data_IF_888042063121
#
_entry.id   IF_888042063121
#
_cell.length_a   1.000
_cell.length_b   1.000
_cell.length_c   1.000
_cell.angle_alpha   90.00
_cell.angle_beta   90.00
_cell.angle_gamma   90.00
#
_symmetry.space_group_name_H-M   'P 1'
#
loop_
_entity.id
_entity.type
_entity.pdbx_description
1 polymer ?
#
# COMPACT_ATOMS: atom_id res chain seq x y z
N UNK A 1 27.46 15.93 19.79
CA UNK A 1 26.82 15.56 18.67
C UNK A 1 27.05 14.52 18.16
N UNK A 2 25.83 13.21 18.20
CA UNK A 2 25.32 12.15 17.71
C UNK A 2 25.76 11.82 16.52
N UNK A 3 26.65 10.94 15.82
CA UNK A 3 26.77 10.38 14.33
C UNK A 3 25.49 10.55 13.57
N UNK A 4 24.22 10.39 14.51
CA UNK A 4 23.14 10.41 13.45
C UNK A 4 22.19 11.36 13.14
N UNK A 5 22.45 12.72 13.63
CA UNK A 5 22.31 13.72 13.40
C UNK A 5 23.30 14.32 12.41
N UNK A 6 24.07 13.75 11.61
CA UNK A 6 25.07 14.65 10.55
C UNK A 6 24.15 13.49 9.29
N UNK A 7 23.12 12.66 9.42
CA UNK A 7 22.79 11.99 8.30
C UNK A 7 21.59 12.57 8.23
N UNK A 8 20.51 13.02 8.95
CA UNK A 8 19.04 13.28 9.07
C UNK A 8 18.85 14.05 7.55
N UNK A 9 19.46 15.21 7.50
CA UNK A 9 19.23 15.78 5.92
C UNK A 9 18.92 14.96 4.84
N UNK A 10 19.78 14.10 4.95
CA UNK A 10 19.99 13.63 3.82
C UNK A 10 19.02 12.58 3.38
N UNK A 11 18.68 12.01 4.78
CA UNK A 11 17.50 10.75 4.72
C UNK A 11 16.22 11.24 4.48
N UNK A 12 16.02 13.15 5.38
CA UNK A 12 14.69 13.49 5.41
C UNK A 12 14.24 13.75 3.56
N UNK A 13 15.26 14.14 3.07
CA UNK A 13 15.53 14.71 1.36
C UNK A 13 15.00 13.67 0.95
N UNK A 14 15.79 12.73 1.51
CA UNK A 14 15.19 11.37 0.88
C UNK A 14 13.69 10.69 1.34
N UNK A 15 13.71 11.03 2.20
CA UNK A 15 12.13 10.42 2.73
C UNK A 15 11.18 11.14 1.46
N UNK A 16 11.02 12.49 1.49
CA UNK A 16 10.79 13.69 0.81
C UNK A 16 10.38 13.53 -0.82
N UNK A 17 11.32 13.12 -0.97
CA UNK A 17 11.14 12.56 -3.02
C UNK A 17 11.04 11.35 -3.00
N UNK A 18 10.90 10.64 -1.99
CA UNK A 18 10.31 9.38 -2.46
C UNK A 18 8.97 8.55 -1.87
N UNK A 19 8.04 9.85 -1.02
CA UNK A 19 6.83 9.40 -0.70
C UNK A 19 5.92 10.21 -0.95
N UNK A 20 4.84 10.43 -1.25
CA UNK A 20 3.59 11.27 -1.08
C UNK A 20 3.07 11.24 0.03
N UNK A 21 2.49 13.07 0.51
CA UNK A 21 1.49 13.35 0.97
C UNK A 21 0.55 11.85 1.48
N UNK A 22 0.19 11.55 2.85
CA UNK A 22 -0.89 9.80 3.30
C UNK A 22 -0.40 8.72 2.76
N UNK A 23 0.83 8.51 2.34
CA UNK A 23 1.52 7.45 2.02
C UNK A 23 2.18 6.19 3.67
N UNK A 24 1.15 5.15 3.24
CA UNK A 24 1.57 4.21 4.11
C UNK A 24 3.02 3.71 4.30
N UNK A 25 3.81 3.67 4.95
CA UNK A 25 5.47 3.02 5.20
C UNK A 25 5.70 2.41 6.28
N UNK A 26 5.80 1.33 6.46
CA UNK A 26 6.53 0.07 7.03
C UNK A 26 7.79 0.27 7.22
N UNK A 27 7.89 0.22 8.49
CA UNK A 27 9.20 -0.10 9.05
C UNK A 27 10.70 -0.83 8.13
N UNK A 28 10.07 -1.88 8.06
CA UNK A 28 11.32 -2.81 7.05
C UNK A 28 11.60 -2.38 5.96
N UNK A 29 10.40 -1.39 5.71
CA UNK A 29 10.88 -0.34 3.93
C UNK A 29 11.57 0.33 4.24
N UNK A 30 11.23 1.27 5.13
CA UNK A 30 11.60 2.61 5.64
C UNK A 30 13.96 2.26 6.47
N UNK A 31 13.80 0.97 6.97
CA UNK A 31 15.05 0.68 7.06
C UNK A 31 15.75 0.13 5.86
N UNK A 32 15.23 -0.49 5.04
CA UNK A 32 16.21 -0.95 3.64
C UNK A 32 16.44 0.55 3.16
N UNK A 33 15.84 1.29 3.22
CA UNK A 33 16.25 2.89 2.25
C UNK A 33 17.16 3.42 3.64
N UNK A 34 17.11 3.41 4.91
CA UNK A 34 18.55 4.05 5.63
C UNK A 34 17.54 4.91 6.75
N UNK A 35 16.43 4.54 6.64
CA UNK A 35 15.51 5.10 7.98
C UNK A 35 15.36 4.31 8.66
N UNK A 36 16.32 3.95 9.86
CA UNK A 36 16.30 2.96 11.00
C UNK A 36 15.03 3.50 11.95
N UNK A 37 14.96 2.99 13.00
CA UNK A 37 13.69 2.62 13.86
C UNK A 37 14.22 4.32 14.49
N UNK A 38 15.42 4.67 14.62
CA UNK A 38 15.09 5.66 15.49
C UNK A 38 15.25 7.09 14.92
N UNK A 39 15.71 7.15 13.40
CA UNK A 39 15.03 8.23 12.62
C UNK A 39 14.19 8.33 12.29
N UNK A 40 13.25 7.18 12.49
CA UNK A 40 11.56 7.07 12.24
C UNK A 40 11.06 7.73 13.50
N UNK A 41 11.41 7.09 14.77
CA UNK A 41 11.44 8.01 15.96
C UNK A 41 11.18 9.94 15.82
N UNK A 42 12.44 9.57 15.19
CA UNK A 42 12.77 11.47 14.71
C UNK A 42 11.76 12.24 14.02
N UNK A 43 11.34 11.58 13.08
CA UNK A 43 10.67 11.49 12.09
C UNK A 43 9.18 11.70 12.72
N UNK A 44 8.53 10.93 13.57
CA UNK A 44 7.78 11.23 14.52
C UNK A 44 7.07 12.21 15.04
N UNK A 45 8.66 12.75 16.27
CA UNK A 45 8.42 13.68 17.14
C UNK A 45 9.01 15.06 16.08
N UNK A 46 9.32 15.39 14.98
CA UNK A 46 9.45 16.31 14.02
C UNK A 46 8.41 16.20 13.48
N UNK A 47 7.48 15.76 13.36
CA UNK A 47 6.10 16.01 12.69
C UNK A 47 6.09 15.15 11.29
N UNK A 48 6.75 14.41 10.63
CA UNK A 48 6.95 14.31 9.08
C UNK A 48 6.25 13.39 8.91
N UNK A 49 6.17 12.31 9.83
CA UNK A 49 5.54 10.85 10.11
C UNK A 49 4.91 11.10 11.36
N UNK A 50 3.83 10.06 10.86
CA UNK A 50 2.71 9.74 11.95
C UNK A 50 2.83 8.14 12.36
N UNK A 51 2.71 7.80 13.70
CA UNK A 51 2.62 6.29 13.83
C UNK A 51 0.79 6.10 13.63
N UNK A 52 0.54 5.22 12.92
CA UNK A 52 -0.63 4.45 12.64
C UNK A 52 -1.12 2.90 13.32
N UNK A 53 -0.12 2.17 13.39
CA UNK A 53 0.29 1.15 14.33
C UNK A 53 1.70 0.59 14.35
N UNK A 54 1.84 -0.79 15.55
CA UNK A 54 3.13 -0.80 15.76
C UNK A 54 3.89 -1.16 14.04
N UNK A 55 5.51 -0.39 13.97
CA UNK A 55 6.00 -0.30 13.04
C UNK A 55 5.55 -0.08 10.80
N UNK A 56 4.57 1.10 11.53
CA UNK A 56 3.19 1.71 10.49
C UNK A 56 3.23 2.82 10.52
N UNK A 57 3.70 3.82 9.69
CA UNK A 57 3.89 4.96 9.79
C UNK A 57 3.24 6.00 8.58
N UNK A 58 2.53 7.00 8.40
CA UNK A 58 2.20 7.66 7.07
C UNK A 58 3.17 8.77 7.40
N UNK A 59 3.04 8.87 6.13
CA UNK A 59 3.48 10.45 5.78
C UNK A 59 2.54 11.49 5.79
N UNK A 60 3.18 12.49 7.21
CA UNK A 60 2.15 13.75 7.26
C UNK A 60 1.64 14.76 5.83
N UNK A 61 0.99 15.48 6.14
CA UNK A 61 0.00 15.66 5.09
C UNK A 61 -0.87 15.86 4.44
N UNK A 62 -1.68 14.46 4.55
CA UNK A 62 -3.22 14.05 4.09
C UNK A 62 -3.54 13.19 4.90
N UNK A 63 -4.77 12.46 4.73
CA UNK A 63 -5.16 11.17 5.80
C UNK A 63 -5.34 9.88 4.56
N UNK A 64 -4.56 9.13 5.23
CA UNK A 64 -4.20 8.01 3.91
C UNK A 64 -5.46 7.14 4.08
N UNK A 65 -6.10 6.38 3.10
CA UNK A 65 -7.38 5.91 2.63
C UNK A 65 -6.92 4.51 2.53
N UNK A 66 -7.71 3.72 1.80
CA UNK A 66 -7.77 2.14 1.56
C UNK A 66 -6.37 2.24 -0.10
N UNK A 67 -6.50 2.97 -0.45
CA UNK A 67 -5.41 2.95 -1.52
C UNK A 67 -4.03 2.80 -1.36
N UNK A 68 -3.88 3.84 0.02
CA UNK A 68 -2.68 3.80 0.60
C UNK A 68 -2.26 2.33 1.25
N UNK A 69 -3.04 1.99 1.88
CA UNK A 69 -2.84 0.57 2.71
C UNK A 69 -2.79 -0.19 1.49
N UNK A 70 -3.45 -0.38 0.34
CA UNK A 70 -2.98 -1.44 -0.66
C UNK A 70 -1.32 -1.01 -1.47
N UNK A 71 -1.77 0.02 -1.52
CA UNK A 71 -0.37 0.40 -2.07
C UNK A 71 1.10 0.20 -1.28
N UNK A 72 0.75 0.35 -0.35
CA UNK A 72 1.69 -0.71 0.69
C UNK A 72 2.12 -1.69 0.96
N UNK A 73 0.61 -2.37 0.77
CA UNK A 73 1.48 -3.93 0.85
C UNK A 73 1.77 -4.21 -0.99
N UNK A 74 1.43 -3.46 -1.85
CA UNK A 74 1.92 -3.95 -3.25
C UNK A 74 3.52 -3.48 -3.48
N UNK A 75 4.20 -2.36 -2.92
CA UNK A 75 4.97 -1.89 -2.79
C UNK A 75 6.12 -2.43 -1.86
N UNK A 76 5.58 -2.72 -0.37
CA UNK A 76 6.58 -2.81 0.71
C UNK A 76 6.58 -4.11 1.44
N UNK A 77 5.92 -4.80 1.41
CA UNK A 77 5.20 -6.00 2.10
C UNK A 77 5.91 -7.15 1.29
N UNK A 78 6.80 -7.11 0.21
CA UNK A 78 6.81 -8.47 -0.23
C UNK A 78 6.28 -9.58 -0.47
N UNK A 79 4.79 -9.44 -0.42
CA UNK A 79 4.27 -10.72 -0.74
C UNK A 79 3.49 -10.14 -1.98
N UNK A 80 2.89 -11.29 -3.25
CA UNK A 80 2.14 -10.67 -4.24
C UNK A 80 0.60 -10.40 -3.50
N UNK A 81 0.27 -9.09 -4.11
CA UNK A 81 -1.07 -8.76 -3.61
C UNK A 81 -1.61 -7.99 -4.90
N UNK A 82 -2.80 -8.27 -4.99
CA UNK A 82 -3.80 -7.70 -6.22
C UNK A 82 -5.03 -7.02 -5.38
N UNK A 83 -5.36 -6.22 -6.60
CA UNK A 83 -6.61 -5.63 -6.26
C UNK A 83 -7.48 -6.87 -7.36
N UNK A 84 -8.67 -7.35 -6.85
CA UNK A 84 -9.10 -8.53 -7.29
C UNK A 84 -10.86 -7.99 -7.40
N UNK A 85 -11.46 -8.63 -8.28
CA UNK A 85 -12.65 -8.85 -8.06
C UNK A 85 -13.80 -7.96 -8.63
N UNK A 86 -14.98 -7.37 -8.05
CA UNK A 86 -15.51 -6.20 -8.80
C UNK A 86 -14.75 -4.66 -8.64
N UNK A 87 -14.10 -4.78 -7.08
CA UNK A 87 -12.91 -3.51 -7.19
C UNK A 87 -11.94 -3.46 -8.29
N UNK A 88 -11.27 -4.85 -9.03
CA UNK A 88 -10.31 -4.43 -10.17
C UNK A 88 -11.39 -3.82 -11.28
N UNK A 89 -12.49 -4.78 -11.94
CA UNK A 89 -13.43 -4.04 -12.81
C UNK A 89 -14.15 -2.69 -12.59
N UNK A 90 -14.40 -2.28 -11.15
CA UNK A 90 -14.86 -0.98 -11.29
C UNK A 90 -13.39 0.25 -11.79
N UNK A 91 -12.31 0.13 -11.22
CA UNK A 91 -11.35 1.03 -11.54
C UNK A 91 -10.66 0.94 -12.62
N UNK A 92 -10.90 -0.43 -13.81
CA UNK A 92 -11.09 -0.34 -15.05
C UNK A 92 -11.77 0.44 -16.06
N UNK A 93 -12.77 0.60 -15.15
CA UNK A 93 -14.19 1.41 -15.95
C UNK A 93 -14.76 0.32 -17.05
N UNK A 94 -14.94 -1.07 -16.54
CA UNK A 94 -15.70 -2.16 -16.67
C UNK A 94 -16.56 -2.11 -16.05
N UNK A 95 -16.72 -1.83 -14.63
CA UNK A 95 -18.02 -1.73 -14.04
C UNK A 95 -18.41 -0.28 -13.43
N UNK A 96 -19.93 0.41 -13.33
CA UNK A 96 -20.45 1.32 -12.84
C UNK A 96 -20.94 0.88 -11.52
N UNK A 97 -19.79 0.74 -10.54
CA UNK A 97 -19.96 0.43 -9.37
C UNK A 97 -19.85 1.53 -8.89
N UNK A 98 -21.18 1.71 -7.96
CA UNK A 98 -22.10 2.87 -7.40
C UNK A 98 -22.54 2.05 -5.97
N UNK A 99 -21.71 1.23 -5.44
CA UNK A 99 -21.84 0.93 -4.03
C UNK A 99 -22.81 2.27 -3.21
N UNK A 100 -23.41 2.35 -2.55
CA UNK A 100 -23.99 2.97 -2.24
C UNK A 100 -23.20 3.09 -0.59
N UNK A 101 -22.31 4.09 0.27
CA UNK A 101 -21.97 3.85 1.71
C UNK A 101 -20.17 3.51 1.50
N UNK A 102 -19.86 2.18 2.54
CA UNK A 102 -18.70 2.23 2.30
C UNK A 102 -17.62 1.22 1.23
N UNK A 103 -16.92 1.43 0.81
CA UNK A 103 -16.43 0.71 -0.11
C UNK A 103 -15.83 -0.82 -0.38
N UNK A 104 -16.51 -1.82 -0.91
CA UNK A 104 -15.72 -2.98 -0.63
C UNK A 104 -14.27 -3.26 -1.15
N UNK A 105 -13.53 -3.39 -0.86
CA UNK A 105 -12.02 -3.62 -1.34
C UNK A 105 -11.72 -5.03 -1.34
N UNK A 106 -11.62 -5.64 -2.76
CA UNK A 106 -11.35 -6.71 -3.15
C UNK A 106 -9.93 -7.47 -3.23
N UNK A 107 -9.00 -8.05 -2.31
CA UNK A 107 -7.83 -8.03 -2.95
C UNK A 107 -7.73 -10.07 -2.85
N UNK A 108 -6.53 -9.75 -3.72
CA UNK A 108 -6.21 -11.75 -4.08
C UNK A 108 -5.00 -11.35 -3.25
N UNK A 109 -4.86 -12.67 -2.55
CA UNK A 109 -3.79 -13.26 -1.71
C UNK A 109 -3.19 -14.41 -1.74
N UNK A 110 -1.89 -14.67 -1.95
CA UNK A 110 -1.43 -16.09 -1.90
C UNK A 110 -2.45 -16.75 -0.43
N UNK A 111 -2.33 -18.07 -0.88
CA UNK A 111 -2.66 -19.06 -0.09
C UNK A 111 -2.11 -19.34 1.38
N UNK A 112 -2.68 -19.27 2.20
CA UNK A 112 -2.49 -18.90 3.81
C UNK A 112 -1.35 -17.55 4.05
N UNK A 113 -1.68 -16.51 3.00
CA UNK A 113 -1.07 -15.23 4.00
C UNK A 113 -2.39 -14.69 4.35
N UNK A 114 -2.64 -14.05 5.55
CA UNK A 114 -3.60 -12.99 5.87
C UNK A 114 -3.38 -11.36 6.20
N UNK A 115 -4.07 -11.22 5.84
CA UNK A 115 -3.94 -9.30 6.16
C UNK A 115 -3.11 -8.98 7.41
N UNK A 116 -2.10 -8.03 7.42
CA UNK A 116 -1.48 -7.28 8.66
C UNK A 116 -2.40 -6.60 9.40
N UNK A 117 -2.39 -7.25 11.20
CA UNK A 117 -3.35 -6.65 11.80
C UNK A 117 -3.74 -4.82 11.30
N UNK A 118 -2.48 -4.56 11.07
CA UNK A 118 -2.62 -3.12 11.06
C UNK A 118 -3.55 -3.01 9.87
N UNK A 119 -4.37 -3.18 9.14
CA UNK A 119 -5.18 -3.29 8.12
C UNK A 119 -6.53 -2.65 8.70
N UNK A 120 -6.51 -3.09 10.14
CA UNK A 120 -8.20 -2.39 10.96
C UNK A 120 -8.10 -1.37 11.31
N UNK A 121 -6.68 -0.24 11.18
CA UNK A 121 -6.82 0.92 11.26
C UNK A 121 -7.32 1.76 9.79
N UNK A 122 -7.62 1.07 8.74
CA UNK A 122 -8.54 1.41 7.66
C UNK A 122 -9.89 1.15 7.54
N UNK A 123 -10.42 0.20 8.87
CA UNK A 123 -11.76 -0.11 8.69
C UNK A 123 -12.40 0.76 8.33
N UNK A 124 -12.53 2.20 9.20
CA UNK A 124 -13.38 3.22 8.78
C UNK A 124 -13.22 3.56 6.60
N UNK A 125 -12.61 3.31 6.29
CA UNK A 125 -12.39 3.87 4.92
C UNK A 125 -12.84 2.92 4.03
N UNK A 126 -12.95 1.47 4.25
CA UNK A 126 -13.09 0.81 3.41
C UNK A 126 -13.11 -0.62 3.52
N UNK A 127 -13.76 -1.69 3.87
CA UNK A 127 -13.99 -3.47 4.27
C UNK A 127 -13.82 -3.99 2.94
N UNK A 128 -12.44 -4.39 3.58
CA UNK A 128 -11.58 -5.46 3.25
C UNK A 128 -11.86 -6.89 2.81
N UNK A 129 -11.92 -7.67 1.52
CA UNK A 129 -12.73 -8.83 0.85
C UNK A 129 -11.30 -9.94 0.79
N UNK A 130 -10.80 -11.06 1.80
CA UNK A 130 -9.77 -10.87 0.84
C UNK A 130 -10.36 -12.70 -0.19
N UNK A 131 -9.24 -12.97 -1.28
CA UNK A 131 -9.27 -13.72 -1.93
C UNK A 131 -8.28 -14.53 -2.07
N UNK A 132 -8.25 -15.86 -1.17
CA UNK A 132 -6.96 -17.01 -1.54
C UNK A 132 -6.60 -17.26 -2.83
N UNK A 133 -6.04 -17.28 -3.74
CA UNK A 133 -5.49 -18.34 -4.40
C UNK A 133 -4.22 -18.38 -4.77
N UNK A 134 -4.29 -19.89 -5.20
CA UNK A 134 -2.42 -20.65 -5.28
C UNK A 134 -1.84 -19.91 -6.49
N UNK A 135 -3.03 -19.34 -7.55
CA UNK A 135 -2.48 -18.77 -8.63
C UNK A 135 -1.72 -18.00 -8.77
N UNK A 136 -1.62 -17.00 -7.67
CA UNK A 136 -0.43 -16.14 -7.34
C UNK A 136 1.02 -16.11 -6.72
N UNK A 137 0.84 -17.94 -6.78
CA UNK A 137 2.54 -18.09 -6.41
C UNK A 137 2.71 -18.41 -8.09
N UNK A 138 2.44 -18.77 -8.81
CA UNK A 138 2.65 -19.08 -10.51
C UNK A 138 2.75 -17.49 -10.69
N UNK A 139 3.74 -17.64 -11.54
CA UNK A 139 4.08 -16.42 -12.48
C UNK A 139 2.63 -15.67 -13.44
N UNK A 140 2.08 -15.09 -13.18
CA UNK A 140 0.85 -14.70 -13.09
C UNK A 140 0.97 -12.89 -14.06
N UNK A 141 2.64 -12.15 -13.98
CA UNK A 141 3.01 -11.06 -14.63
C UNK A 141 1.76 -11.04 -16.16
N UNK A 142 0.96 -12.24 -16.44
CA UNK A 142 0.18 -11.94 -17.50
C UNK A 142 -1.09 -11.86 -17.37
N UNK A 143 -1.14 -11.41 -16.10
CA UNK A 143 -3.08 -11.44 -15.95
C UNK A 143 -3.06 -9.56 -14.85
N UNK A 144 -2.01 -8.87 -15.00
CA UNK A 144 -1.95 -8.00 -14.18
C UNK A 144 -2.25 -6.97 -14.72
N UNK A 145 -3.16 -5.92 -14.80
CA UNK A 145 -3.33 -4.37 -15.11
C UNK A 145 -2.78 -3.48 -14.09
N UNK A 146 -2.37 -2.08 -14.35
CA UNK A 146 -2.53 -1.12 -13.89
C UNK A 146 -3.51 -0.10 -13.62
N UNK A 147 -3.82 0.07 -11.91
CA UNK A 147 -5.17 0.83 -11.63
C UNK A 147 -4.63 2.44 -11.65
N UNK A 148 -4.84 3.11 -12.01
CA UNK A 148 -4.59 4.77 -11.67
C UNK A 148 -5.85 5.25 -10.84
N UNK A 149 -5.25 5.70 -9.55
CA UNK A 149 -6.45 6.18 -8.79
C UNK A 149 -5.61 7.57 -8.09
N UNK A 150 -6.21 8.77 -8.68
CA UNK A 150 -5.41 10.24 -8.59
C UNK A 150 -3.89 9.68 -8.75
N UNK A 151 -3.04 9.86 -7.56
CA UNK A 151 -1.87 9.97 -7.41
C UNK A 151 -1.05 8.71 -7.28
N UNK A 152 -1.99 7.72 -7.02
CA UNK A 152 -1.44 5.85 -7.10
C UNK A 152 -1.72 5.25 -8.15
N UNK A 153 -0.30 4.36 -8.19
CA UNK A 153 -0.97 3.46 -9.22
C UNK A 153 -0.98 1.71 -8.32
N UNK A 154 -1.67 1.19 -8.66
CA UNK A 154 -2.32 -0.27 -7.96
C UNK A 154 -1.51 -0.97 -8.96
N UNK A 155 -1.61 -2.85 -8.51
CA UNK A 155 -1.73 -3.65 -9.12
C UNK A 155 -2.94 -4.33 -9.02
N UNK A 156 -3.94 -4.31 -10.19
CA UNK A 156 -4.84 -5.50 -10.22
C UNK A 156 -4.78 -6.18 -11.41
N UNK A 157 -6.10 -7.47 -11.37
CA UNK A 157 -6.47 -8.41 -12.22
C UNK A 157 -7.40 -8.26 -13.15
N UNK A 158 -6.34 -8.17 -14.42
CA UNK A 158 -6.88 -8.60 -15.74
C UNK A 158 -8.27 -8.92 -15.86
N UNK A 159 -9.20 -8.49 -16.64
CA UNK A 159 -10.12 -8.98 -17.10
C UNK A 159 -10.16 -10.77 -18.21
N UNK A 160 -11.23 -10.97 -17.84
CA UNK A 160 -10.86 -13.01 -18.54
C UNK A 160 -11.05 -12.36 -20.21
N UNK A 161 -10.02 -12.52 -20.58
CA UNK A 161 -10.22 -11.89 -21.96
C UNK A 161 -8.95 -11.10 -22.60
N UNK A 162 -8.29 -10.60 -21.93
CA UNK A 162 -7.21 -10.01 -22.53
C UNK A 162 -5.95 -10.76 -22.52
N UNK A 163 -5.85 -12.09 -22.60
CA UNK A 163 -4.49 -12.71 -23.05
C UNK A 163 -4.48 -11.94 -24.75
N UNK A 164 -3.64 -11.53 -25.19
CA UNK A 164 -3.31 -11.80 -26.49
C UNK A 164 -2.78 -13.08 -27.04
N UNK A 165 -3.74 -13.54 -27.99
CA UNK A 165 -3.46 -15.33 -28.78
C UNK A 165 -2.03 -14.34 -29.51
#
# INVERSE_FOLDING_TARGET
>A
MSIQERHLPNYLNWLMQNTLPGQVLLQSWLTRNGVDRKLSYLYVQNGWLRRIAHGVYCRTGREPDWVDAVYCLQTQWEKPVRVAGLTSLALQGHAHYTEPGKPQVWLALPAYVKLPGWFAAFEQSATFITLYTSGLTVDVSSFTTELKIGDRQLAGSAPPGTGRV
#
